data_IF_121492959569
#
_entry.id   IF_121492959569
#
_cell.length_a   1.000
_cell.length_b   1.000
_cell.length_c   1.000
_cell.angle_alpha   90.00
_cell.angle_beta   90.00
_cell.angle_gamma   90.00
#
_symmetry.space_group_name_H-M   'P 1'
#
loop_
_entity.id
_entity.type
_entity.pdbx_description
1 polymer ?
#
# COMPACT_ATOMS: atom_id res chain seq x y z
N UNK A 1 6.49 33.43 5.84
CA UNK A 1 5.99 32.05 4.65
C UNK A 1 7.44 31.25 5.00
N UNK A 2 6.79 30.03 5.74
CA UNK A 2 7.46 28.99 5.29
C UNK A 2 7.99 28.25 4.26
N UNK A 3 9.36 27.56 3.70
CA UNK A 3 9.15 26.97 2.69
C UNK A 3 8.34 26.39 2.05
N UNK A 4 7.81 25.54 3.03
CA UNK A 4 6.69 24.72 2.93
C UNK A 4 5.22 25.59 2.57
N UNK A 5 4.84 26.82 2.67
CA UNK A 5 3.93 27.45 2.65
C UNK A 5 4.28 27.79 0.95
N UNK A 6 5.33 28.24 0.61
CA UNK A 6 5.62 28.26 -0.47
C UNK A 6 5.31 27.21 -1.84
N UNK A 7 5.51 26.12 -1.27
CA UNK A 7 5.52 24.97 -2.43
C UNK A 7 4.41 24.12 -2.22
N UNK A 8 3.81 24.62 -1.14
CA UNK A 8 1.98 23.00 -1.00
C UNK A 8 1.14 23.93 -0.82
N UNK A 9 1.04 25.29 0.29
CA UNK A 9 0.65 26.20 0.78
C UNK A 9 -0.54 27.04 -0.11
N UNK A 10 0.01 26.83 -1.21
CA UNK A 10 -0.60 27.52 -2.37
C UNK A 10 -0.75 26.92 -3.90
N UNK A 11 -1.53 27.12 -4.49
CA UNK A 11 -2.11 26.46 -5.46
C UNK A 11 -1.15 27.09 -6.92
N UNK A 12 -1.19 26.66 -7.89
CA UNK A 12 -0.19 26.73 -9.73
C UNK A 12 -0.51 28.43 -9.47
N UNK A 13 -1.70 29.05 -9.47
CA UNK A 13 -1.89 30.31 -9.80
C UNK A 13 -1.39 31.18 -8.25
N UNK A 14 -1.19 30.82 -7.31
CA UNK A 14 -0.43 31.42 -6.59
C UNK A 14 -1.85 31.53 -5.14
N UNK A 15 -2.77 31.23 -5.12
CA UNK A 15 -3.71 31.18 -4.44
C UNK A 15 -3.75 29.93 -3.16
N UNK A 16 -3.97 30.81 -1.95
CA UNK A 16 -3.47 30.05 -0.52
C UNK A 16 -4.65 28.71 -0.66
N UNK A 17 -4.31 27.82 -0.51
CA UNK A 17 -5.04 26.38 -0.36
C UNK A 17 -5.49 25.94 1.11
N UNK A 18 -6.28 25.48 1.26
CA UNK A 18 -6.84 24.71 2.85
C UNK A 18 -6.18 23.21 2.86
N UNK A 19 -6.62 22.58 1.61
CA UNK A 19 -5.89 21.55 1.61
C UNK A 19 -4.81 21.54 0.58
N UNK A 20 -3.68 20.61 1.26
CA UNK A 20 -1.94 20.28 0.48
C UNK A 20 -2.28 19.49 -0.65
N UNK A 21 -3.14 18.27 -0.08
CA UNK A 21 -3.44 17.20 -1.17
C UNK A 21 -4.19 17.94 -2.13
N UNK A 22 -4.79 18.50 -2.39
CA UNK A 22 -5.42 19.41 -3.86
C UNK A 22 -4.23 19.71 -4.48
N UNK A 23 -3.14 20.31 -3.92
CA UNK A 23 -2.13 20.90 -5.07
C UNK A 23 -1.36 19.58 -5.40
N UNK A 24 -1.07 18.63 -4.63
CA UNK A 24 -0.18 17.12 -5.05
C UNK A 24 -0.95 16.84 -6.11
N UNK A 25 -2.71 16.77 -5.99
CA UNK A 25 -2.99 15.77 -7.41
C UNK A 25 -3.50 16.99 -8.68
N UNK A 26 -3.70 18.12 -8.16
CA UNK A 26 -3.61 18.88 -9.09
C UNK A 26 -2.41 19.10 -10.24
N UNK A 27 -1.27 18.62 -9.44
CA UNK A 27 -0.15 18.31 -9.90
C UNK A 27 -0.04 17.48 -11.19
N UNK A 28 -0.70 16.45 -11.27
CA UNK A 28 -0.67 15.52 -12.17
C UNK A 28 -1.30 15.82 -13.37
N UNK A 29 -1.84 16.89 -13.94
CA UNK A 29 -2.18 17.24 -14.93
C UNK A 29 -1.97 18.78 -15.21
N UNK A 30 -0.99 19.46 -14.24
CA UNK A 30 0.01 20.55 -14.17
C UNK A 30 0.80 20.63 -14.40
N UNK A 31 2.09 20.48 -15.57
CA UNK A 31 3.00 20.79 -15.94
C UNK A 31 3.99 21.60 -14.77
N UNK A 32 3.33 22.60 -14.24
CA UNK A 32 3.93 23.64 -13.46
C UNK A 32 4.64 23.39 -11.78
N UNK A 33 3.86 21.99 -11.48
CA UNK A 33 4.50 20.95 -10.72
C UNK A 33 5.94 21.00 -11.21
N UNK A 34 6.97 20.63 -11.84
CA UNK A 34 8.17 20.67 -11.61
C UNK A 34 9.25 21.50 -11.70
N UNK A 35 8.55 23.21 -11.57
CA UNK A 35 9.42 24.28 -10.78
C UNK A 35 9.31 24.01 -9.09
N UNK A 36 8.56 23.06 -8.35
CA UNK A 36 8.55 22.80 -7.25
C UNK A 36 9.49 21.81 -6.65
N UNK A 37 9.78 20.86 -7.76
CA UNK A 37 10.51 19.48 -7.36
C UNK A 37 11.63 20.37 -6.71
N UNK A 38 12.83 20.87 -6.97
CA UNK A 38 14.01 21.04 -6.14
C UNK A 38 13.85 21.56 -4.63
N UNK A 39 12.63 22.76 -4.69
CA UNK A 39 12.16 23.08 -3.43
C UNK A 39 11.69 21.60 -2.52
N UNK A 40 10.84 20.99 -3.17
CA UNK A 40 10.65 19.69 -2.47
C UNK A 40 11.85 18.50 -2.00
N UNK A 41 12.50 18.49 -2.86
CA UNK A 41 14.05 17.80 -2.74
C UNK A 41 14.62 18.44 -1.61
N UNK A 42 15.11 19.43 -1.53
CA UNK A 42 15.38 20.51 -0.28
C UNK A 42 14.77 20.14 1.34
N UNK A 43 13.39 20.17 0.73
CA UNK A 43 12.63 20.46 2.32
C UNK A 43 12.80 19.20 2.64
N UNK A 44 12.13 17.63 1.64
CA UNK A 44 12.30 16.88 2.25
C UNK A 44 13.60 15.71 3.38
N UNK A 45 15.04 16.56 2.68
CA UNK A 45 16.16 16.36 3.19
C UNK A 45 16.40 17.38 4.11
N UNK A 46 15.77 18.03 4.48
CA UNK A 46 16.15 19.33 5.70
C UNK A 46 15.71 18.78 7.17
N UNK A 47 16.86 18.35 7.95
CA UNK A 47 16.35 17.67 9.40
C UNK A 47 15.56 18.67 10.68
N UNK A 48 15.95 20.40 10.05
CA UNK A 48 15.03 21.35 10.65
C UNK A 48 13.55 21.75 10.38
N UNK A 49 12.99 21.02 9.38
CA UNK A 49 11.98 20.94 8.72
C UNK A 49 11.02 20.01 9.61
N UNK A 50 9.76 20.45 10.07
CA UNK A 50 9.11 19.87 10.36
C UNK A 50 8.69 18.56 10.20
N UNK A 51 8.00 17.37 10.49
CA UNK A 51 7.90 15.98 9.99
C UNK A 51 7.11 16.10 9.21
N UNK A 52 5.88 16.57 9.34
CA UNK A 52 4.93 16.85 8.29
C UNK A 52 4.86 17.62 7.33
N UNK A 53 5.72 18.43 7.55
CA UNK A 53 6.58 19.22 5.81
C UNK A 53 7.03 18.11 5.29
N UNK A 54 8.25 17.65 5.60
CA UNK A 54 9.08 16.66 5.16
C UNK A 54 8.24 15.11 4.29
N UNK A 55 7.05 14.83 5.44
CA UNK A 55 6.43 13.56 4.75
C UNK A 55 5.79 14.10 3.63
N UNK A 56 4.82 15.06 3.83
CA UNK A 56 3.98 15.87 2.70
C UNK A 56 4.99 16.19 1.24
N UNK A 57 6.10 16.50 1.33
CA UNK A 57 7.18 16.73 0.28
C UNK A 57 7.00 15.20 -0.22
N UNK A 58 7.54 14.16 0.72
CA UNK A 58 7.82 12.89 0.30
C UNK A 58 6.43 12.49 -0.57
N UNK A 59 5.52 12.65 0.10
CA UNK A 59 4.28 12.39 -0.21
C UNK A 59 4.40 13.08 -1.63
N UNK A 60 3.91 14.50 -2.26
CA UNK A 60 4.15 14.97 -3.35
C UNK A 60 5.11 14.79 -4.33
N UNK A 61 6.43 14.40 -3.93
CA UNK A 61 7.63 13.78 -4.70
C UNK A 61 7.06 12.60 -5.09
N UNK A 62 6.64 11.46 -4.73
CA UNK A 62 5.93 10.54 -5.01
C UNK A 62 5.16 10.49 -5.83
N UNK A 63 4.12 10.92 -5.87
CA UNK A 63 2.59 11.16 -6.54
C UNK A 63 3.74 11.89 -8.00
N UNK A 64 4.18 12.68 -7.83
CA UNK A 64 4.80 12.83 -8.98
C UNK A 64 5.91 12.85 -10.52
N UNK A 65 6.10 11.48 -9.66
CA UNK A 65 6.71 10.15 -9.64
C UNK A 65 8.36 10.43 -9.77
N UNK A 66 8.99 11.22 -9.18
CA UNK A 66 10.48 11.63 -9.11
C UNK A 66 11.16 11.05 -8.45
N UNK A 67 11.75 10.70 -8.82
CA UNK A 67 13.00 9.90 -8.46
C UNK A 67 13.57 9.58 -6.94
N UNK A 68 13.52 11.01 -6.29
CA UNK A 68 13.66 11.51 -4.65
C UNK A 68 12.79 10.86 -4.01
N UNK A 69 11.38 10.90 -4.39
CA UNK A 69 10.45 10.27 -3.64
C UNK A 69 10.13 8.55 -3.64
N UNK A 70 10.73 8.56 -4.85
CA UNK A 70 10.76 6.95 -4.55
C UNK A 70 11.86 6.25 -4.18
N UNK A 71 13.18 7.28 -4.05
CA UNK A 71 13.99 6.68 -2.68
C UNK A 71 14.05 6.92 -1.12
N UNK A 72 13.11 7.92 -1.00
CA UNK A 72 12.90 8.33 0.25
C UNK A 72 11.76 7.21 1.06
N UNK A 73 10.44 6.56 0.05
CA UNK A 73 9.61 5.48 0.58
C UNK A 73 10.89 4.25 0.24
N UNK A 74 11.65 4.10 -0.01
CA UNK A 74 12.48 2.85 -0.25
C UNK A 74 13.61 2.85 0.88
N UNK A 75 13.75 3.88 1.32
CA UNK A 75 15.13 3.87 2.25
C UNK A 75 14.00 4.25 3.69
N UNK A 76 12.81 4.47 3.39
CA UNK A 76 11.75 4.76 5.26
C UNK A 76 11.45 3.34 4.99
N UNK A 77 11.14 2.48 4.62
CA UNK A 77 11.08 1.04 3.95
C UNK A 77 12.01 0.18 4.67
N UNK A 78 13.15 0.50 3.95
CA UNK A 78 14.25 -0.06 5.02
C UNK A 78 14.58 -0.43 6.58
N UNK A 79 14.08 0.89 7.22
CA UNK A 79 13.89 1.10 9.32
C UNK A 79 12.80 2.03 9.16
N UNK A 80 11.73 1.08 9.12
CA UNK A 80 10.64 2.02 9.15
C UNK A 80 10.41 3.20 10.29
N UNK A 81 10.62 2.58 11.95
CA UNK A 81 10.87 3.07 12.71
C UNK A 81 11.73 4.21 13.05
N UNK A 82 12.66 4.29 11.91
CA UNK A 82 14.02 5.08 12.12
C UNK A 82 13.32 6.33 10.92
N UNK A 83 12.44 6.07 9.74
CA UNK A 83 12.10 6.68 9.44
C UNK A 83 11.31 8.43 9.82
N UNK A 84 11.82 9.54 9.32
CA UNK A 84 11.72 10.79 9.90
C UNK A 84 10.42 11.35 10.38
N UNK A 85 9.25 10.45 9.75
CA UNK A 85 8.23 10.97 9.79
C UNK A 85 7.23 9.83 10.50
N UNK A 86 7.58 8.74 11.23
CA UNK A 86 6.80 7.53 11.32
C UNK A 86 6.25 7.97 12.50
N UNK A 87 5.11 6.81 12.77
CA UNK A 87 4.02 7.75 13.41
C UNK A 87 3.12 9.35 13.55
N UNK A 88 3.24 9.66 11.59
CA UNK A 88 2.84 10.87 11.87
C UNK A 88 1.52 10.85 11.66
N UNK A 89 0.82 9.26 10.84
CA UNK A 89 -0.70 9.57 10.77
C UNK A 89 -0.77 8.12 11.08
N UNK A 90 -2.08 8.33 12.13
CA UNK A 90 -2.34 7.17 12.84
C UNK A 90 -3.38 6.94 12.96
N UNK A 91 -3.71 5.24 12.51
CA UNK A 91 -5.19 5.20 12.13
C UNK A 91 -5.74 4.90 13.24
N UNK A 92 -7.20 5.16 13.24
CA UNK A 92 -8.08 5.25 14.29
C UNK A 92 -8.37 4.06 14.91
N UNK A 93 -8.80 2.92 14.01
CA UNK A 93 -9.51 1.23 14.42
C UNK A 93 -8.12 0.99 15.26
N UNK A 94 -6.63 1.06 15.22
CA UNK A 94 -5.81 -0.43 15.48
C UNK A 94 -4.81 0.71 16.54
N UNK A 95 -5.19 1.82 16.12
CA UNK A 95 -3.95 3.12 16.69
C UNK A 95 -2.45 2.63 16.80
N UNK A 96 -2.17 2.64 15.31
CA UNK A 96 -1.31 2.44 14.62
C UNK A 96 -0.55 3.16 13.62
N UNK A 97 0.66 3.50 13.62
CA UNK A 97 1.03 3.95 11.78
C UNK A 97 0.42 3.21 10.76
N UNK A 98 0.00 4.81 10.22
CA UNK A 98 -0.77 4.33 8.98
C UNK A 98 -0.09 5.11 7.61
N UNK A 99 1.07 5.41 7.92
CA UNK A 99 2.02 6.62 7.13
C UNK A 99 2.58 5.44 5.98
N UNK A 100 2.58 4.66 5.94
CA UNK A 100 3.09 3.68 4.68
C UNK A 100 2.07 3.30 4.01
N UNK A 101 0.54 3.55 4.51
CA UNK A 101 -0.27 3.23 3.62
C UNK A 101 -0.28 4.07 2.76
N UNK A 102 -0.21 5.73 3.33
CA UNK A 102 -0.18 6.70 2.40
C UNK A 102 1.14 6.85 1.36
N UNK A 103 1.95 6.45 2.05
CA UNK A 103 3.04 6.20 0.75
C UNK A 103 2.85 5.09 -0.30
N UNK A 104 2.06 4.24 0.04
CA UNK A 104 1.67 3.15 -0.95
C UNK A 104 0.86 3.66 -1.90
N UNK A 105 -0.36 4.27 -1.14
CA UNK A 105 -1.13 5.34 -2.29
C UNK A 105 -0.89 6.49 -3.45
N UNK A 106 0.44 7.06 -2.53
CA UNK A 106 1.36 8.08 -3.57
C UNK A 106 2.04 7.16 -4.84
N UNK A 107 2.97 6.07 -4.37
CA UNK A 107 3.15 5.41 -5.67
C UNK A 107 2.30 4.63 -6.16
N UNK A 108 0.91 4.17 -6.16
CA UNK A 108 -0.04 3.88 -7.06
C UNK A 108 -0.39 5.22 -7.73
N UNK A 109 -1.03 6.50 -7.21
CA UNK A 109 -1.51 7.33 -8.27
C UNK A 109 -0.08 7.66 -8.96
N UNK A 110 1.03 7.88 -8.34
CA UNK A 110 2.20 8.31 -9.56
C UNK A 110 2.15 7.65 -10.73
N UNK A 111 1.49 6.12 -11.09
CA UNK A 111 1.46 5.01 -12.51
C UNK A 111 1.33 5.96 -14.05
N UNK A 112 1.30 7.26 -14.26
CA UNK A 112 0.77 7.78 -15.41
C UNK A 112 2.26 8.24 -15.95
N UNK A 113 2.67 9.26 -14.69
CA UNK A 113 3.79 10.08 -14.49
C UNK A 113 5.00 9.43 -14.48
N UNK A 114 5.06 8.57 -14.13
CA UNK A 114 6.19 7.30 -13.92
C UNK A 114 6.57 6.35 -15.10
N UNK A 115 5.39 6.31 -15.98
CA UNK A 115 5.85 6.06 -17.56
C UNK A 115 6.15 7.14 -18.44
N UNK A 116 5.35 8.34 -18.05
CA UNK A 116 6.09 9.94 -18.96
C UNK A 116 7.84 9.92 -18.47
N UNK A 117 7.84 9.92 -17.55
CA UNK A 117 9.24 10.46 -16.50
C UNK A 117 10.30 9.18 -17.14
N UNK A 118 9.84 7.87 -17.54
CA UNK A 118 10.82 6.81 -17.42
C UNK A 118 11.15 6.32 -16.05
N UNK A 119 10.44 6.23 -15.05
CA UNK A 119 10.64 6.13 -13.87
C UNK A 119 10.10 4.89 -12.94
N UNK A 120 9.49 4.05 -13.94
CA UNK A 120 8.77 2.49 -13.50
C UNK A 120 9.48 1.87 -12.91
N UNK A 121 10.71 1.51 -13.28
CA UNK A 121 11.02 0.04 -12.35
C UNK A 121 11.49 1.10 -11.09
N UNK A 122 11.55 2.49 -10.63
CA UNK A 122 11.62 2.87 -9.10
C UNK A 122 10.97 2.95 -8.56
N UNK A 123 9.48 2.62 -9.21
CA UNK A 123 8.17 2.78 -9.07
C UNK A 123 8.08 1.34 -8.23
N UNK A 124 8.32 0.45 -9.14
CA UNK A 124 8.58 -0.80 -8.72
C UNK A 124 9.43 -1.81 -7.68
N UNK A 125 10.32 -1.15 -7.52
CA UNK A 125 11.03 -1.10 -6.92
C UNK A 125 10.57 -0.45 -5.26
N UNK A 126 9.96 1.07 -5.48
CA UNK A 126 8.94 1.18 -3.92
C UNK A 126 8.41 0.36 -3.82
N UNK A 127 7.43 -0.07 -4.15
CA UNK A 127 6.23 -1.35 -4.27
C UNK A 127 7.17 -2.31 -3.68
N UNK A 128 8.25 -3.11 -4.04
CA UNK A 128 8.28 -3.77 -3.52
C UNK A 128 8.86 -3.90 -2.19
N UNK A 129 9.68 -2.36 -1.81
CA UNK A 129 10.28 -2.24 -0.12
C UNK A 129 8.95 -2.56 0.31
N UNK A 130 7.77 -1.62 -0.05
CA UNK A 130 6.49 -1.44 0.80
C UNK A 130 6.00 -2.97 0.97
N UNK A 131 5.59 -4.14 -0.19
CA UNK A 131 5.50 -5.11 -0.19
C UNK A 131 5.96 -6.08 0.99
N UNK A 132 7.64 -5.84 1.09
CA UNK A 132 8.51 -6.20 2.10
C UNK A 132 8.87 -6.17 3.27
N UNK A 133 7.86 -5.19 3.60
CA UNK A 133 7.20 -4.75 5.31
C UNK A 133 5.86 -4.78 6.37
N UNK A 134 5.14 -5.46 4.83
CA UNK A 134 3.74 -6.19 5.19
C UNK A 134 3.31 -6.62 6.09
N UNK A 135 4.24 -7.75 6.44
CA UNK A 135 3.98 -8.30 7.57
C UNK A 135 4.32 -7.77 9.35
N UNK A 136 4.58 -6.38 9.24
CA UNK A 136 5.50 -5.69 10.24
C UNK A 136 4.21 -4.37 10.75
N UNK A 137 4.28 -3.65 9.28
CA UNK A 137 3.93 -2.12 8.96
C UNK A 137 2.20 -2.31 8.81
N UNK A 138 1.52 -1.68 9.11
CA UNK A 138 0.16 -1.04 8.88
C UNK A 138 -0.37 -0.48 7.49
N UNK A 139 -0.86 -1.20 6.82
CA UNK A 139 -1.38 -0.59 5.57
C UNK A 139 -2.88 -0.39 5.18
N UNK A 140 -3.75 -0.25 5.88
CA UNK A 140 -4.97 0.09 5.91
C UNK A 140 -6.47 -0.83 4.86
N UNK A 141 -5.34 -1.72 4.28
CA UNK A 141 -5.85 -2.97 3.50
C UNK A 141 -5.86 -2.28 1.92
N UNK A 142 -4.90 -1.44 1.55
CA UNK A 142 -5.05 -0.46 0.85
C UNK A 142 -3.99 -1.34 -0.33
N UNK A 143 -3.09 -2.17 0.22
CA UNK A 143 -1.47 -2.14 -0.16
C UNK A 143 -1.68 -3.57 -1.26
N UNK A 144 -2.84 -4.11 -0.95
CA UNK A 144 -3.04 -5.67 -2.30
C UNK A 144 -3.58 -4.72 -3.34
N UNK A 145 -4.50 -3.78 -2.92
CA UNK A 145 -5.51 -3.25 -3.91
C UNK A 145 -4.49 -2.23 -5.04
N UNK A 146 -3.85 -1.30 -4.43
CA UNK A 146 -3.04 -0.90 -5.35
C UNK A 146 -2.28 -1.24 -6.40
N UNK A 147 -1.98 -2.70 -6.39
CA UNK A 147 -0.69 -3.02 -6.82
C UNK A 147 -1.24 -3.42 -8.43
N UNK A 148 -1.13 -2.98 -9.60
CA UNK A 148 -1.34 -3.28 -10.95
C UNK A 148 -0.61 -4.82 -11.16
N UNK A 149 -1.43 -5.26 -12.03
CA UNK A 149 -0.77 -7.02 -12.58
C UNK A 149 0.72 -6.72 -13.04
N UNK A 150 1.51 -6.22 -13.21
CA UNK A 150 2.43 -6.20 -13.60
C UNK A 150 3.38 -5.80 -12.55
N UNK A 151 3.09 -4.87 -12.01
CA UNK A 151 3.91 -4.83 -10.42
C UNK A 151 3.56 -6.18 -9.64
N UNK A 152 2.52 -6.77 -9.77
CA UNK A 152 1.93 -8.06 -9.08
C UNK A 152 3.00 -9.29 -9.62
N UNK A 153 3.36 -9.54 -10.57
CA UNK A 153 4.12 -10.21 -11.84
C UNK A 153 5.90 -10.20 -10.59
N UNK A 154 6.21 -8.51 -10.62
CA UNK A 154 7.45 -8.13 -10.44
C UNK A 154 8.00 -8.50 -9.18
N UNK A 155 7.09 -8.45 -8.30
CA UNK A 155 6.89 -8.39 -6.90
C UNK A 155 6.88 -9.74 -5.95
N UNK A 156 5.58 -10.81 -6.41
CA UNK A 156 5.41 -12.11 -6.41
C UNK A 156 6.67 -12.77 -5.62
N UNK A 157 7.69 -13.01 -6.03
CA UNK A 157 8.67 -13.41 -4.76
C UNK A 157 8.86 -12.77 -3.36
N UNK A 158 8.44 -11.92 -3.36
CA UNK A 158 8.88 -10.68 -2.32
C UNK A 158 7.20 -11.04 -1.16
N UNK A 159 6.21 -11.32 -2.31
CA UNK A 159 4.78 -11.22 -1.55
C UNK A 159 4.74 -12.50 -1.23
N UNK A 160 5.21 -13.61 -1.88
CA UNK A 160 5.10 -15.16 -1.30
C UNK A 160 6.19 -14.96 0.50
N UNK A 161 7.13 -14.34 0.31
CA UNK A 161 8.35 -14.47 1.38
C UNK A 161 7.62 -14.04 2.47
N UNK A 162 6.90 -12.71 2.41
CA UNK A 162 5.47 -11.84 3.20
C UNK A 162 5.38 -12.27 4.15
N UNK A 163 4.24 -13.37 2.96
CA UNK A 163 2.84 -13.82 3.46
C UNK A 163 3.23 -15.25 4.31
N UNK A 164 4.65 -15.47 3.89
CA UNK A 164 5.16 -16.61 4.83
C UNK A 164 5.61 -16.47 6.00
N UNK A 165 6.49 -15.33 5.87
CA UNK A 165 6.84 -14.91 7.94
C UNK A 165 5.94 -14.31 8.19
N UNK A 166 4.35 -13.73 7.63
CA UNK A 166 3.28 -13.05 8.43
C UNK A 166 2.67 -14.55 8.94
N UNK A 167 2.68 -15.46 8.61
CA UNK A 167 1.67 -16.67 8.74
C UNK A 167 2.47 -17.55 9.59
N UNK A 168 3.55 -17.30 9.73
CA UNK A 168 4.56 -17.76 10.68
C UNK A 168 4.33 -16.95 12.08
N UNK A 169 4.39 -15.89 12.15
CA UNK A 169 3.85 -14.81 13.08
C UNK A 169 2.60 -15.22 13.84
N UNK A 170 1.44 -15.52 12.87
CA UNK A 170 0.55 -15.84 13.31
C UNK A 170 0.22 -17.11 14.21
N UNK A 171 0.91 -18.22 13.83
CA UNK A 171 0.78 -19.74 14.43
C UNK A 171 1.56 -19.17 15.58
N UNK A 172 2.43 -18.43 15.80
CA UNK A 172 3.19 -18.63 16.71
C UNK A 172 2.74 -17.89 17.93
N UNK A 173 1.79 -17.22 17.67
CA UNK A 173 0.66 -16.66 18.45
C UNK A 173 1.55 -14.99 19.37
N UNK A 174 2.23 -14.74 18.17
CA UNK A 174 2.30 -13.24 19.10
C UNK A 174 1.11 -12.26 19.00
N UNK A 175 1.16 -11.12 19.75
CA UNK A 175 0.83 -10.10 19.58
C UNK A 175 1.08 -9.39 18.15
N UNK A 176 -0.30 -9.00 17.80
CA UNK A 176 -0.33 -8.04 16.57
C UNK A 176 -1.05 -6.96 16.91
N UNK A 177 -0.36 -5.65 16.13
CA UNK A 177 -0.36 -4.49 16.71
C UNK A 177 -1.84 -4.15 15.82
N UNK A 178 -2.28 -4.84 15.23
CA UNK A 178 -3.18 -4.75 13.93
C UNK A 178 -3.58 -5.72 13.29
N UNK A 179 -4.71 -5.68 12.40
CA UNK A 179 -5.37 -7.07 11.75
C UNK A 179 -4.50 -7.73 10.60
N UNK A 180 -3.28 -8.42 11.26
CA UNK A 180 -2.25 -9.06 10.02
C UNK A 180 -3.03 -10.01 9.40
N UNK A 181 -3.96 -10.62 9.76
CA UNK A 181 -4.04 -11.75 9.17
C UNK A 181 -5.00 -11.29 7.81
N UNK A 182 -6.33 -9.65 7.85
CA UNK A 182 -6.86 -9.58 6.99
C UNK A 182 -5.54 -8.96 5.98
N UNK A 183 -4.68 -8.14 6.34
CA UNK A 183 -3.92 -7.50 5.43
C UNK A 183 -3.17 -8.30 4.64
N UNK A 184 -2.71 -9.49 5.09
CA UNK A 184 -1.83 -10.56 4.45
C UNK A 184 -2.45 -11.81 3.31
N UNK A 185 -4.11 -11.55 3.68
CA UNK A 185 -5.22 -12.18 2.79
C UNK A 185 -5.50 -11.39 1.46
N UNK A 186 -5.62 -9.76 1.84
CA UNK A 186 -5.55 -8.93 0.80
C UNK A 186 -4.05 -9.04 0.03
N UNK A 187 -3.25 -9.09 0.21
CA UNK A 187 -1.57 -9.23 -0.59
C UNK A 187 -1.83 -10.51 -1.12
N UNK A 188 -2.21 -11.74 -0.83
CA UNK A 188 -2.75 -12.51 -1.34
C UNK A 188 -3.94 -12.47 -2.41
N UNK A 189 -4.77 -11.79 -2.00
CA UNK A 189 -5.66 -11.34 -3.56
C UNK A 189 -5.28 -10.75 -4.65
N UNK A 190 -4.08 -9.65 -4.35
CA UNK A 190 -3.36 -9.26 -5.29
C UNK A 190 -3.02 -10.09 -6.54
N UNK A 191 -2.19 -11.31 -5.79
CA UNK A 191 -1.51 -12.74 -6.72
C UNK A 191 -2.60 -12.91 -7.84
N UNK A 192 -3.87 -13.22 -7.07
CA UNK A 192 -4.95 -14.08 -7.61
C UNK A 192 -5.30 -12.89 -9.22
N UNK A 193 -4.99 -12.09 -9.68
CA UNK A 193 -4.39 -11.33 -10.72
C UNK A 193 -3.69 -12.07 -11.77
N UNK A 194 -2.34 -13.08 -11.48
CA UNK A 194 -1.97 -13.65 -12.42
C UNK A 194 -1.75 -15.14 -12.02
N UNK A 195 -1.98 -15.08 -10.63
CA UNK A 195 -1.61 -17.12 -10.36
C UNK A 195 -2.79 -17.35 -9.61
N UNK A 196 -3.77 -17.63 -9.61
CA UNK A 196 -4.76 -17.92 -8.89
C UNK A 196 -4.28 -19.13 -7.88
N UNK A 197 -3.60 -20.45 -8.15
CA UNK A 197 -3.01 -21.04 -7.40
C UNK A 197 -2.33 -20.60 -6.11
N UNK A 198 -1.55 -19.77 -6.91
CA UNK A 198 -1.01 -19.45 -5.76
C UNK A 198 -1.34 -18.41 -4.48
N UNK A 199 -2.30 -17.57 -5.25
CA UNK A 199 -3.37 -17.15 -3.85
C UNK A 199 -4.14 -17.74 -3.42
N UNK A 200 -4.98 -18.82 -3.93
CA UNK A 200 -5.50 -19.48 -2.76
C UNK A 200 -4.42 -19.75 -1.74
N UNK A 201 -3.02 -20.61 -2.37
CA UNK A 201 -2.45 -21.28 -1.44
C UNK A 201 -1.92 -20.39 -0.34
N UNK A 202 -1.47 -19.04 -0.79
CA UNK A 202 -1.10 -18.41 0.53
C UNK A 202 -2.71 -17.80 1.45
N UNK A 203 -3.17 -17.81 0.98
CA UNK A 203 -4.73 -17.35 1.80
C UNK A 203 -4.86 -18.43 2.71
N UNK A 204 -5.16 -19.75 1.84
CA UNK A 204 -5.34 -20.81 3.17
C UNK A 204 -4.40 -20.97 3.83
N UNK A 205 -3.09 -20.56 3.98
CA UNK A 205 -1.48 -20.76 4.52
C UNK A 205 -2.47 -19.73 5.92
N UNK A 206 -2.61 -18.42 5.75
CA UNK A 206 -2.83 -17.63 7.03
C UNK A 206 -3.74 -18.17 7.16
N UNK A 207 -5.58 -17.77 6.88
CA UNK A 207 -6.37 -18.50 7.33
C UNK A 207 -6.78 -20.24 8.39
N UNK A 208 -5.41 -21.08 7.87
CA UNK A 208 -5.21 -21.87 8.72
C UNK A 208 -4.68 -21.95 10.59
N UNK A 209 -4.35 -20.32 10.75
CA UNK A 209 -3.39 -19.75 11.46
C UNK A 209 -4.38 -19.04 12.63
N UNK A 210 -5.03 -17.87 11.70
CA UNK A 210 -5.75 -17.19 12.19
C UNK A 210 -7.09 -17.01 11.19
N UNK A 211 -8.44 -17.65 11.61
CA UNK A 211 -9.80 -17.48 11.15
C UNK A 211 -10.53 -16.57 11.79
N UNK A 212 -9.69 -15.45 11.70
CA UNK A 212 -10.59 -14.31 12.15
C UNK A 212 -11.99 -13.50 11.06
N UNK A 213 -13.03 -13.20 11.49
CA UNK A 213 -14.48 -13.38 10.54
C UNK A 213 -13.66 -11.61 9.42
N UNK A 214 -13.04 -10.94 9.88
CA UNK A 214 -12.54 -10.52 8.86
C UNK A 214 -11.42 -10.85 7.40
N UNK A 215 -10.95 -11.69 7.99
CA UNK A 215 -9.93 -12.02 6.81
C UNK A 215 -10.61 -13.50 6.04
N UNK A 216 -11.48 -14.18 6.24
CA UNK A 216 -12.57 -14.59 5.30
C UNK A 216 -13.46 -14.01 4.56
N UNK A 217 -14.28 -12.76 5.01
CA UNK A 217 -14.32 -11.61 4.12
C UNK A 217 -14.16 -11.40 3.23
N UNK A 218 -12.19 -10.67 3.27
CA UNK A 218 -11.33 -10.03 2.67
C UNK A 218 -10.78 -11.71 1.54
N UNK A 219 -10.73 -13.11 1.82
CA UNK A 219 -10.57 -14.17 1.19
C UNK A 219 -11.43 -13.91 -0.07
N UNK A 220 -12.61 -13.48 -0.06
CA UNK A 220 -13.61 -13.45 -1.20
C UNK A 220 -13.26 -12.50 -2.64
N UNK A 221 -12.32 -11.74 -2.11
CA UNK A 221 -11.52 -10.96 -3.18
C UNK A 221 -10.66 -11.95 -4.14
N UNK A 222 -10.31 -13.07 -3.94
CA UNK A 222 -9.23 -14.00 -4.34
C UNK A 222 -10.69 -14.80 -5.53
N UNK A 223 -11.87 -15.02 -5.04
CA UNK A 223 -12.71 -15.93 -5.93
C UNK A 223 -13.00 -14.67 -7.01
N UNK A 224 -13.58 -13.54 -6.41
CA UNK A 224 -14.28 -12.25 -7.46
C UNK A 224 -12.94 -12.25 -8.60
N UNK A 225 -11.53 -12.22 -8.86
CA UNK A 225 -10.74 -11.63 -9.26
C UNK A 225 -9.85 -12.78 -10.06
N UNK A 226 -10.58 -14.02 -9.60
CA UNK A 226 -9.91 -15.38 -10.72
C UNK A 226 -11.38 -16.50 -11.00
N UNK A 227 -11.66 -16.64 -12.38
CA UNK A 227 -13.02 -17.91 -11.94
C UNK A 227 -12.51 -19.21 -12.40
N UNK A 228 -11.04 -19.96 -11.66
CA UNK A 228 -10.28 -20.90 -12.26
C UNK A 228 -11.18 -21.89 -11.67
N UNK A 229 -10.70 -23.71 -11.61
CA UNK A 229 -11.43 -24.39 -10.63
C UNK A 229 -10.50 -24.36 -8.80
N UNK A 230 -9.95 -23.74 -9.17
CA UNK A 230 -9.07 -23.62 -7.92
C UNK A 230 -9.64 -22.40 -6.84
N UNK A 231 -10.23 -21.15 -7.71
CA UNK A 231 -10.64 -20.18 -6.62
C UNK A 231 -12.28 -20.96 -6.16
N UNK A 232 -12.89 -22.00 -7.16
CA UNK A 232 -13.99 -22.20 -6.97
C UNK A 232 -14.23 -23.63 -5.86
N UNK A 233 -13.13 -24.04 -5.42
CA UNK A 233 -12.81 -25.09 -5.18
C UNK A 233 -12.78 -24.28 -3.63
N UNK A 234 -11.95 -22.99 -3.68
CA UNK A 234 -11.77 -22.28 -2.29
C UNK A 234 -12.56 -21.25 -1.86
N UNK A 235 -13.69 -21.98 -3.04
CA UNK A 235 -15.34 -20.79 -2.75
C UNK A 235 -15.85 -22.01 -1.91
N UNK A 236 -15.81 -23.03 -2.40
CA UNK A 236 -16.64 -24.22 -1.02
C UNK A 236 -16.04 -24.44 0.11
N UNK A 237 -14.35 -24.29 0.12
CA UNK A 237 -13.94 -24.08 1.45
C UNK A 237 -14.29 -22.77 2.14
N UNK A 238 -14.34 -21.20 1.98
CA UNK A 238 -15.09 -20.33 2.79
C UNK A 238 -16.56 -20.26 2.90
N UNK A 239 -17.46 -21.16 1.96
CA UNK A 239 -18.53 -21.03 2.52
C UNK A 239 -18.77 -22.49 3.35
N UNK A 240 -18.10 -23.51 3.73
CA UNK A 240 -18.07 -24.54 4.80
C UNK A 240 -17.13 -23.82 6.12
N UNK A 241 -16.38 -22.89 6.18
CA UNK A 241 -15.89 -22.39 7.33
C UNK A 241 -16.33 -21.55 7.71
N UNK A 242 -16.91 -20.20 6.85
CA UNK A 242 -16.97 -19.00 6.93
C UNK A 242 -18.66 -19.41 7.81
N UNK A 243 -19.00 -17.80 8.17
CA UNK A 243 -20.44 -17.71 9.00
C UNK A 243 -21.37 -17.33 7.56
N UNK A 244 -22.53 -16.97 7.91
CA UNK A 244 -23.56 -16.72 6.98
C UNK A 244 -23.32 -15.76 5.74
N UNK A 245 -22.70 -14.55 6.78
CA UNK A 245 -21.97 -13.56 6.11
C UNK A 245 -21.10 -13.57 5.03
N UNK A 246 -20.32 -14.57 5.05
CA UNK A 246 -19.20 -15.09 4.34
C UNK A 246 -19.54 -15.81 3.29
N UNK A 247 -20.81 -17.00 3.42
CA UNK A 247 -21.39 -17.71 2.60
C UNK A 247 -22.55 -16.59 1.96
N UNK A 248 -22.79 -15.54 2.25
CA UNK A 248 -23.81 -14.94 1.18
C UNK A 248 -22.62 -14.08 0.12
N UNK A 249 -21.35 -13.43 0.79
CA UNK A 249 -20.12 -12.94 -0.17
C UNK A 249 -19.98 -13.86 -1.47
N UNK A 250 -19.79 -14.97 -1.14
CA UNK A 250 -19.17 -16.22 -1.63
C UNK A 250 -19.96 -16.32 -2.80
N UNK A 251 -21.18 -16.68 -2.43
CA UNK A 251 -22.50 -16.98 -3.25
C UNK A 251 -22.71 -15.71 -4.37
N UNK A 252 -22.46 -14.26 -3.88
CA UNK A 252 -22.88 -13.09 -4.77
C UNK A 252 -21.35 -13.06 -5.62
N UNK A 253 -19.95 -13.45 -5.77
CA UNK A 253 -19.05 -13.53 -5.92
C UNK A 253 -18.80 -15.16 -7.15
N UNK A 254 -19.18 -15.93 -6.87
CA UNK A 254 -19.56 -17.02 -7.89
C UNK A 254 -21.06 -16.64 -9.55
N UNK A 255 -21.76 -15.45 -8.87
CA UNK A 255 -22.87 -15.50 -9.91
C UNK A 255 -23.69 -16.49 -9.59
#
# INVERSE_FOLDING_TARGET
MSRFDELLGTDFDGQPVSDVEDVIYEALDDPRHRERVPGLVDLLNDRVAGERERFLACVALTTWAELAGFDAVIDAARDPERAPWYDILIDRKFSVDNTFAQLALAVSDSDVLAREKQTWARRTEAFRSLVRIADHEYFDEKLGDLLDTQTVVDVLPDIRAVVARGAASLAGRRPQRFDLATQLVDLAAAVATVDAATAVSLAQDVLSHDAGHRAFVHAVAIVQRAKTPETRQFADYLSTVGDDGVRTQVKQALG
#
